data_IF_319209473991
#
_entry.id   IF_319209473991
#
_cell.length_a   1.000
_cell.length_b   1.000
_cell.length_c   1.000
_cell.angle_alpha   90.00
_cell.angle_beta   90.00
_cell.angle_gamma   90.00
#
_symmetry.space_group_name_H-M   'P 1'
#
loop_
_entity.id
_entity.type
_entity.pdbx_description
1 polymer ?
#
# COMPACT_ATOMS: atom_id res chain seq x y z
N UNK A 1 6.15 6.11 15.51
CA UNK A 1 4.73 6.54 15.35
C UNK A 1 3.91 5.46 16.00
N UNK A 2 3.71 4.24 15.84
CA UNK A 2 2.78 3.26 16.46
C UNK A 2 2.50 3.68 18.00
N UNK A 3 2.95 3.71 18.67
CA UNK A 3 2.79 4.24 20.14
C UNK A 3 2.51 5.44 20.82
N UNK A 4 2.28 6.29 19.59
CA UNK A 4 2.30 7.97 20.20
C UNK A 4 0.75 8.14 20.12
N UNK A 5 0.29 8.79 21.76
CA UNK A 5 -0.95 9.20 21.86
C UNK A 5 -2.51 9.54 21.15
N UNK A 6 -3.21 8.85 20.77
CA UNK A 6 -4.00 8.64 19.87
C UNK A 6 -3.68 8.26 18.40
N UNK A 7 -2.78 7.68 18.30
CA UNK A 7 -2.66 6.78 16.84
C UNK A 7 -3.80 5.27 17.41
N UNK A 8 -4.34 4.79 16.19
CA UNK A 8 -4.73 3.74 15.94
C UNK A 8 -4.36 2.55 15.04
N UNK A 9 -4.40 1.84 14.97
CA UNK A 9 -3.79 0.69 14.28
C UNK A 9 -5.12 -0.50 13.88
N UNK A 10 -5.43 -0.36 12.37
CA UNK A 10 -6.03 -1.48 11.74
C UNK A 10 -5.37 -2.96 11.89
N UNK A 11 -6.57 -3.86 11.88
CA UNK A 11 -6.38 -5.51 12.29
C UNK A 11 -5.92 -6.15 11.57
N UNK A 12 -5.50 -6.20 10.36
CA UNK A 12 -4.64 -6.95 9.25
C UNK A 12 -3.51 -7.66 10.11
N UNK A 13 -3.28 -8.86 10.16
CA UNK A 13 -1.93 -9.78 10.29
C UNK A 13 -1.03 -8.61 10.38
N UNK A 14 -0.60 -9.35 8.75
CA UNK A 14 0.54 -9.14 8.59
C UNK A 14 0.87 -8.01 7.51
N UNK A 15 -0.38 -7.29 7.06
CA UNK A 15 0.03 -5.80 6.18
C UNK A 15 -0.76 -4.30 6.82
N UNK A 16 -1.02 -4.29 8.62
CA UNK A 16 -1.47 -3.43 9.06
C UNK A 16 -1.04 -2.05 8.75
N UNK A 17 -1.87 -0.78 8.82
CA UNK A 17 -1.76 0.50 9.03
C UNK A 17 -2.04 1.02 10.49
N UNK A 18 -0.98 2.35 10.99
CA UNK A 18 -1.41 3.12 12.01
C UNK A 18 -1.94 4.58 11.09
N UNK A 19 -2.53 5.30 12.12
CA UNK A 19 -3.14 5.93 11.79
C UNK A 19 -3.43 7.79 12.52
N UNK A 20 -3.37 8.42 12.57
CA UNK A 20 -3.88 9.48 13.93
C UNK A 20 -4.11 10.60 13.29
N UNK A 21 -5.32 11.44 13.54
CA UNK A 21 -5.78 12.77 12.92
C UNK A 21 -7.21 12.57 12.75
N UNK A 22 -7.55 13.38 11.93
CA UNK A 22 -9.24 13.50 11.81
C UNK A 22 -9.82 12.11 10.96
N UNK A 23 -9.29 11.42 9.81
CA UNK A 23 -9.86 10.40 9.25
C UNK A 23 -8.87 9.27 9.78
N UNK A 24 -8.22 9.39 11.11
CA UNK A 24 -7.68 7.99 10.68
C UNK A 24 -8.84 6.88 11.27
N UNK A 25 -9.72 6.86 11.82
CA UNK A 25 -10.81 6.09 12.22
C UNK A 25 -11.32 5.26 10.66
N UNK A 26 -11.52 6.13 9.70
CA UNK A 26 -12.10 5.93 8.39
C UNK A 26 -11.06 5.17 7.83
N UNK A 27 -9.44 5.72 7.50
CA UNK A 27 -8.72 4.89 7.06
C UNK A 27 -8.43 3.66 7.56
N UNK A 28 -8.26 3.06 8.82
CA UNK A 28 -8.35 2.08 9.42
C UNK A 28 -9.53 0.75 9.83
N UNK A 29 -10.37 1.28 9.46
CA UNK A 29 -11.99 0.61 9.56
C UNK A 29 -11.41 -0.56 8.83
N UNK A 30 -12.63 -1.93 9.28
CA UNK A 30 -12.82 -3.16 8.47
C UNK A 30 -11.53 -3.19 7.46
N UNK A 31 -10.27 -2.98 8.33
CA UNK A 31 -9.10 -4.05 7.56
C UNK A 31 -8.50 -5.33 8.42
N UNK A 32 -9.37 -6.25 7.98
CA UNK A 32 -8.77 -7.01 8.70
C UNK A 32 -8.54 -8.64 7.76
N UNK A 33 -7.80 -9.73 8.03
CA UNK A 33 -7.44 -11.02 7.25
C UNK A 33 -8.68 -11.43 6.56
N UNK A 34 -10.02 -10.80 6.34
CA UNK A 34 -11.31 -11.37 5.35
C UNK A 34 -10.87 -10.29 4.43
N UNK A 35 -10.12 -9.62 4.55
CA UNK A 35 -10.07 -8.16 3.26
C UNK A 35 -8.71 -8.48 2.24
N UNK A 36 -8.79 -8.10 1.22
CA UNK A 36 -7.36 -7.85 0.74
C UNK A 36 -6.79 -6.60 1.01
N UNK A 37 -5.63 -7.07 1.74
CA UNK A 37 -4.46 -5.93 2.02
C UNK A 37 -4.47 -5.35 1.71
N UNK A 38 -4.47 -4.09 0.67
CA UNK A 38 -3.99 -3.41 -0.25
C UNK A 38 -4.98 -3.25 -1.49
N UNK A 39 -6.13 -3.72 -1.15
CA UNK A 39 -7.10 -3.50 -2.35
C UNK A 39 -8.07 -2.23 -2.17
N UNK A 40 -9.51 -2.16 -2.77
CA UNK A 40 -10.30 -1.00 -2.38
C UNK A 40 -10.88 -0.56 -1.45
N UNK A 41 -10.50 -1.33 -0.21
CA UNK A 41 -11.21 -1.18 0.89
C UNK A 41 -10.27 -0.51 2.25
N UNK A 42 -9.08 -1.55 1.86
CA UNK A 42 -8.12 -1.14 2.51
C UNK A 42 -7.58 0.39 2.62
N UNK A 43 -6.82 0.66 3.88
CA UNK A 43 -6.49 2.17 4.06
C UNK A 43 -5.67 2.61 3.12
N UNK A 44 -4.84 2.13 2.19
CA UNK A 44 -4.50 2.28 0.74
C UNK A 44 -5.65 2.77 0.03
N UNK A 45 -6.45 1.84 -0.60
CA UNK A 45 -7.57 2.17 -1.03
C UNK A 45 -8.70 3.66 -0.69
N UNK A 46 -8.54 3.52 0.72
CA UNK A 46 -9.34 4.82 1.24
C UNK A 46 -8.54 6.10 1.12
N UNK A 47 -7.26 5.92 1.28
CA UNK A 47 -6.85 7.00 0.68
C UNK A 47 -6.33 7.42 -0.48
N UNK A 48 -6.78 6.69 -1.28
CA UNK A 48 -7.05 7.31 -2.71
C UNK A 48 -8.53 7.99 -3.09
N UNK A 49 -8.93 7.31 -2.11
CA UNK A 49 -10.68 7.98 -2.40
C UNK A 49 -10.42 9.64 -1.55
N UNK A 50 -9.55 9.59 -0.87
CA UNK A 50 -9.98 10.90 -0.07
C UNK A 50 -8.73 11.89 -1.12
N UNK A 51 -8.14 11.52 -2.28
CA UNK A 51 -7.19 12.49 -2.67
C UNK A 51 -5.83 12.60 -2.00
N UNK A 52 -5.23 11.48 -1.47
CA UNK A 52 -4.54 11.66 -0.22
C UNK A 52 -3.29 11.64 -1.24
N UNK A 53 -1.99 12.19 -0.06
CA UNK A 53 -0.64 11.98 -0.69
C UNK A 53 0.24 10.84 0.22
N UNK A 54 1.40 10.76 -0.70
CA UNK A 54 2.51 9.51 -0.37
C UNK A 54 3.69 10.62 0.05
N UNK A 55 3.68 10.22 0.89
CA UNK A 55 5.63 11.40 1.61
C UNK A 55 6.87 9.64 1.41
N UNK A 56 7.75 10.11 0.59
CA UNK A 56 9.01 8.81 0.86
C UNK A 56 9.98 9.85 1.12
N UNK A 57 10.37 9.51 2.18
CA UNK A 57 11.43 10.55 3.02
C UNK A 57 12.93 9.70 3.00
N UNK A 58 13.61 9.83 2.16
CA UNK A 58 14.95 8.85 2.33
C UNK A 58 15.09 8.07 1.55
N UNK A 59 13.53 7.48 0.93
CA UNK A 59 13.69 5.97 0.22
C UNK A 59 13.12 6.43 -0.97
N UNK A 60 13.16 5.27 -1.60
CA UNK A 60 12.70 5.41 -3.28
C UNK A 60 11.23 4.72 -3.01
N UNK A 61 10.50 4.38 -4.50
CA UNK A 61 9.87 3.59 -4.64
C UNK A 61 9.54 2.52 -5.00
N UNK A 62 10.87 1.72 -4.28
CA UNK A 62 10.55 -0.05 -3.61
C UNK A 62 9.99 0.43 -2.51
N UNK A 63 9.31 1.36 -1.73
CA UNK A 63 9.16 1.10 -0.02
C UNK A 63 7.65 1.99 -0.71
N UNK A 64 7.07 2.05 -1.53
CA UNK A 64 5.86 3.39 -2.07
C UNK A 64 4.89 2.08 -1.45
N UNK A 65 4.28 1.81 -0.80
CA UNK A 65 3.30 0.74 -0.41
C UNK A 65 2.12 1.39 -0.94
N UNK A 66 1.94 2.30 -1.80
CA UNK A 66 0.64 2.68 -2.90
C UNK A 66 0.77 2.11 -4.05
N UNK A 67 1.70 1.90 -4.36
CA UNK A 67 2.19 1.10 -5.42
C UNK A 67 1.22 -0.60 -5.55
N UNK A 68 0.88 -1.34 -3.87
CA UNK A 68 0.06 -2.28 -3.98
C UNK A 68 -1.39 -2.16 -4.76
N UNK A 69 -1.72 -0.78 -4.23
CA UNK A 69 -3.04 -0.54 -4.56
C UNK A 69 -3.20 -1.08 -5.97
N UNK A 70 -2.40 -0.46 -7.08
CA UNK A 70 -2.07 -0.91 -8.55
C UNK A 70 -1.66 -1.91 -8.85
N UNK A 71 -0.89 -2.79 -8.31
CA UNK A 71 -0.82 -4.23 -8.31
C UNK A 71 -2.63 -5.16 -8.13
N UNK A 72 -3.21 -4.68 -7.10
CA UNK A 72 -4.72 -4.95 -7.09
C UNK A 72 -5.38 -4.74 -8.37
N UNK A 73 -5.62 -3.41 -8.59
CA UNK A 73 -6.23 -3.18 -9.78
C UNK A 73 -5.68 -3.38 -11.05
N UNK A 74 -4.71 -3.38 -11.66
CA UNK A 74 -3.87 -3.89 -12.67
C UNK A 74 -4.20 -5.61 -13.23
N UNK A 75 -4.67 -5.71 -14.26
CA UNK A 75 -4.96 -7.16 -15.16
C UNK A 75 -3.54 -7.50 -16.01
N UNK A 76 -2.35 -9.02 -15.64
CA UNK A 76 -1.84 -9.31 -16.14
C UNK A 76 -1.78 -10.66 -15.92
N UNK A 77 -1.56 -11.57 -17.21
CA UNK A 77 -1.54 -12.77 -17.42
C UNK A 77 -1.61 -13.84 -16.38
N UNK A 78 -0.26 -13.60 -15.77
CA UNK A 78 0.01 -14.57 -14.58
C UNK A 78 -0.36 -14.15 -12.98
N UNK A 79 -1.33 -13.15 -12.93
CA UNK A 79 -2.00 -12.22 -12.07
C UNK A 79 -2.35 -13.34 -10.73
N UNK A 80 -3.46 -14.18 -11.72
CA UNK A 80 -4.42 -15.55 -10.81
C UNK A 80 -2.92 -16.10 -10.17
N UNK A 81 -1.94 -16.73 -10.42
CA UNK A 81 -0.90 -17.40 -10.26
C UNK A 81 -0.12 -16.68 -9.15
N UNK A 82 -0.42 -15.40 -8.62
CA UNK A 82 0.83 -14.90 -7.82
C UNK A 82 0.03 -14.62 -6.12
N UNK A 83 -1.30 -15.38 -5.89
CA UNK A 83 -1.75 -15.36 -4.79
C UNK A 83 -1.20 -16.34 -4.33
N UNK A 84 -1.03 -16.84 -2.89
CA UNK A 84 -0.51 -17.63 -2.00
C UNK A 84 -1.15 -17.72 -0.52
N UNK A 85 -1.57 -19.45 -0.20
CA UNK A 85 -1.82 -19.23 1.08
C UNK A 85 -0.88 -18.49 2.40
N UNK A 86 -1.52 -17.91 3.19
CA UNK A 86 -0.87 -17.31 3.97
C UNK A 86 -1.40 -17.30 5.37
N UNK A 87 -0.78 -17.45 6.43
CA UNK A 87 -0.97 -18.12 7.95
C UNK A 87 -0.79 -17.19 9.24
N UNK A 88 -1.73 -16.83 9.94
CA UNK A 88 -1.35 -15.89 11.57
C UNK A 88 -1.80 -16.20 12.43
N UNK A 89 -1.30 -16.13 13.16
CA UNK A 89 -1.98 -16.49 14.83
C UNK A 89 -2.97 -14.99 14.65
N UNK A 90 -4.02 -15.07 15.17
CA UNK A 90 -5.08 -13.95 15.53
C UNK A 90 -6.01 -14.11 16.65
N UNK A 91 -6.10 -13.21 17.73
CA UNK A 91 -7.11 -13.04 18.72
C UNK A 91 -8.66 -12.63 17.93
N UNK A 92 -9.10 -14.12 18.06
CA UNK A 92 -10.91 -14.07 18.07
C UNK A 92 -11.22 -13.74 19.50
N UNK A 93 -12.13 -13.38 19.90
CA UNK A 93 -13.10 -13.44 21.00
C UNK A 93 -12.04 -13.43 22.29
N UNK A 94 -11.08 -13.06 22.14
CA UNK A 94 -9.75 -12.78 22.99
C UNK A 94 -8.69 -14.30 23.70
N UNK A 95 -9.46 -15.34 22.17
CA UNK A 95 -8.55 -16.39 21.85
C UNK A 95 -7.66 -16.32 20.93
N UNK A 96 -6.45 -17.03 21.03
CA UNK A 96 -5.23 -16.99 19.90
C UNK A 96 -6.15 -18.36 19.11
N UNK A 97 -6.31 -18.19 17.80
CA UNK A 97 -6.57 -18.90 16.89
C UNK A 97 -5.53 -18.73 15.64
N UNK A 98 -5.19 -19.53 14.96
CA UNK A 98 -4.57 -19.69 13.79
C UNK A 98 -5.32 -19.94 12.78
N UNK A 99 -5.23 -19.00 11.86
CA UNK A 99 -6.25 -18.62 10.53
C UNK A 99 -5.47 -18.88 9.25
N UNK A 100 -5.78 -19.33 7.82
CA UNK A 100 -5.11 -19.14 6.86
C UNK A 100 -5.82 -18.39 5.96
N UNK A 101 -5.48 -17.55 5.01
CA UNK A 101 -6.44 -16.78 4.24
C UNK A 101 -5.28 -16.61 2.86
N UNK A 102 -5.88 -16.16 1.52
CA UNK A 102 -5.21 -15.89 0.61
C UNK A 102 -5.04 -14.40 0.51
N UNK A 103 -3.74 -14.39 0.42
CA UNK A 103 -3.20 -12.86 -0.57
C UNK A 103 -2.17 -12.97 -1.39
N UNK A 104 -2.04 -11.97 -2.20
CA UNK A 104 -1.17 -11.78 -3.61
C UNK A 104 -0.21 -11.66 -2.93
N UNK A 105 1.31 -12.36 -3.42
CA UNK A 105 2.57 -12.71 -3.14
C UNK A 105 3.07 -11.13 -3.02
N UNK A 106 4.10 -10.41 -2.43
CA UNK A 106 4.48 -8.84 -2.35
C UNK A 106 5.50 -8.97 -3.98
N UNK A 107 5.63 -8.65 -4.76
CA UNK A 107 6.59 -8.28 -5.21
C UNK A 107 7.10 -6.99 -5.61
N UNK A 108 8.21 -6.66 -5.38
CA UNK A 108 8.37 -4.94 -4.89
C UNK A 108 9.79 -4.55 -6.24
N UNK A 109 10.18 -5.72 -6.97
CA UNK A 109 11.29 -5.34 -7.37
C UNK A 109 11.31 -4.25 -8.70
N UNK A 110 10.28 -3.80 -9.26
CA UNK A 110 10.01 -2.96 -10.54
C UNK A 110 9.21 -1.83 -9.70
N UNK A 111 9.21 -1.76 -8.75
CA UNK A 111 8.79 -0.37 -8.18
C UNK A 111 9.50 0.90 -8.25
N UNK A 112 10.88 0.85 -8.24
CA UNK A 112 11.65 1.60 -8.60
C UNK A 112 11.62 1.87 -9.73
N UNK A 113 11.31 1.54 -10.63
CA UNK A 113 11.65 1.44 -11.87
C UNK A 113 10.19 1.82 -12.72
N UNK A 114 9.03 1.58 -12.13
CA UNK A 114 7.63 1.83 -12.28
C UNK A 114 7.88 3.55 -11.64
N UNK A 115 8.29 4.02 -10.54
CA UNK A 115 8.05 4.87 -9.82
C UNK A 115 8.81 5.87 -10.70
N UNK A 116 10.45 5.66 -11.16
CA UNK A 116 10.83 6.79 -11.42
C UNK A 116 10.28 6.96 -13.16
N UNK A 117 9.52 5.87 -14.00
CA UNK A 117 8.77 6.51 -15.16
C UNK A 117 8.01 7.24 -14.74
N UNK A 118 7.15 7.14 -13.94
CA UNK A 118 6.00 7.98 -13.13
C UNK A 118 6.67 9.60 -12.95
N UNK A 119 7.75 9.66 -11.90
CA UNK A 119 8.47 11.22 -11.92
C UNK A 119 8.56 11.27 -13.39
N UNK A 120 9.39 10.53 -14.07
CA UNK A 120 9.48 11.12 -15.32
C UNK A 120 8.66 12.07 -16.19
N UNK A 121 7.56 11.26 -16.38
CA UNK A 121 6.70 11.09 -17.14
C UNK A 121 5.40 12.83 -16.73
N UNK A 122 5.71 13.32 -15.72
CA UNK A 122 5.14 14.72 -14.81
C UNK A 122 6.42 15.58 -14.58
N UNK A 123 7.31 15.13 -15.24
CA UNK A 123 8.88 16.05 -14.94
C UNK A 123 9.16 16.51 -13.62
N UNK A 124 8.95 15.41 -12.50
CA UNK A 124 9.08 15.58 -11.29
C UNK A 124 10.39 15.99 -10.83
N UNK A 125 10.76 16.11 -9.84
CA UNK A 125 12.21 16.36 -9.11
C UNK A 125 11.79 16.44 -7.99
N UNK A 126 12.60 15.43 -6.96
CA UNK A 126 12.58 15.35 -5.53
C UNK A 126 13.16 16.59 -4.92
N UNK A 127 12.67 17.19 -3.69
CA UNK A 127 13.02 17.85 -3.33
C UNK A 127 14.14 17.06 -1.47
N UNK A 128 14.52 17.95 -0.81
CA UNK A 128 15.10 17.56 0.40
C UNK A 128 14.66 17.84 1.74
N UNK A 129 15.02 17.42 2.59
CA UNK A 129 14.28 17.61 3.84
C UNK A 129 15.17 17.04 5.21
N UNK A 130 16.21 18.24 5.54
CA UNK A 130 18.07 17.97 5.92
C UNK A 130 18.67 17.34 4.83
N UNK A 131 19.33 16.14 5.14
CA UNK A 131 19.93 15.23 3.72
C UNK A 131 18.86 13.76 3.30
N UNK A 132 17.95 14.28 3.57
CA UNK A 132 17.01 13.06 2.64
C UNK A 132 16.25 13.83 1.44
N UNK A 133 16.61 12.88 0.82
CA UNK A 133 15.73 13.28 -0.86
C UNK A 133 14.83 12.57 -0.27
N UNK A 134 13.49 13.61 -0.22
CA UNK A 134 12.16 13.55 -0.40
C UNK A 134 10.94 13.85 -1.33
N UNK A 135 10.35 12.91 -1.50
CA UNK A 135 9.26 12.87 -2.75
C UNK A 135 7.61 13.36 -1.95
N UNK A 136 7.34 14.26 -2.47
CA UNK A 136 5.58 13.96 -1.56
C UNK A 136 4.37 14.22 -3.49
N UNK A 137 3.65 12.87 -3.36
CA UNK A 137 3.14 12.40 -4.95
C UNK A 137 1.85 12.64 -4.28
N UNK A 138 1.45 13.18 -5.37
CA UNK A 138 -0.71 12.73 -4.77
C UNK A 138 -0.54 11.37 -5.21
N UNK A 139 -1.45 10.88 -4.63
CA UNK A 139 -1.25 9.13 -4.48
C UNK A 139 -2.17 8.47 -5.54
N UNK A 140 -3.56 8.95 -5.57
CA UNK A 140 -4.21 9.10 -7.20
C UNK A 140 -3.84 9.10 -8.19
N UNK A 141 -3.02 10.10 -8.95
CA UNK A 141 -2.56 10.47 -10.13
C UNK A 141 -1.31 9.00 -10.55
N UNK A 142 -0.56 8.54 -9.46
CA UNK A 142 0.54 7.69 -8.98
C UNK A 142 0.17 6.28 -9.29
N UNK A 143 -0.77 5.97 -8.64
CA UNK A 143 -1.65 4.80 -8.52
C UNK A 143 -2.13 3.90 -9.94
N UNK A 144 -3.18 5.34 -10.77
CA UNK A 144 -3.16 5.24 -11.74
C UNK A 144 -2.88 4.81 -12.84
N UNK A 145 -1.21 5.90 -12.66
CA UNK A 145 -0.18 5.73 -14.14
C UNK A 145 0.14 4.41 -13.88
N UNK A 146 0.46 3.99 -12.17
CA UNK A 146 1.36 2.88 -11.81
C UNK A 146 -0.12 0.90 -12.27
N UNK A 147 -1.03 1.41 -12.47
CA UNK A 147 -1.69 0.44 -12.88
C UNK A 147 -1.52 0.38 -14.59
N UNK A 148 -1.78 1.01 -15.21
CA UNK A 148 -1.28 0.99 -17.06
C UNK A 148 0.60 0.74 -16.88
N UNK A 149 1.02 0.87 -16.18
CA UNK A 149 2.24 0.56 -16.16
C UNK A 149 2.80 -1.18 -15.94
N UNK A 150 2.15 -1.62 -14.70
CA UNK A 150 2.23 -2.79 -14.62
C UNK A 150 1.26 -3.79 -15.78
N UNK A 151 0.08 -3.13 -16.08
CA UNK A 151 -0.17 -4.02 -17.42
C UNK A 151 0.44 -4.33 -18.39
N UNK A 152 1.74 -3.51 -18.96
CA UNK A 152 2.25 -2.93 -19.92
C UNK A 152 3.90 -4.11 -19.54
N UNK A 153 4.31 -4.36 -18.29
CA UNK A 153 5.43 -4.54 -17.97
C UNK A 153 5.31 -6.08 -17.23
N UNK A 154 4.60 -6.53 -16.47
CA UNK A 154 4.38 -7.95 -15.96
C UNK A 154 3.33 -8.75 -17.08
N UNK A 155 4.02 -10.08 -16.97
CA UNK A 155 3.32 -10.65 -17.97
C UNK A 155 3.01 -11.87 -17.28
#
# INVERSE_FOLDING_TARGET
FRNYPGVIRSHHPVGSFAALGKRAAYLIADHDYRRDIFGEESPIGKLYQLDGYVMLMGVGHGNDTSLHLAEFRAQWASKASSFIDEGSAILIDGKRQWLTYQMMSMETDDFEQLGAAYEASIGYTPGQIGQATTRLLRQRPLVDFAVQWLEQNRK
#
